data_IF_986801492019
#
_entry.id   IF_986801492019
#
_cell.length_a   1.000
_cell.length_b   1.000
_cell.length_c   1.000
_cell.angle_alpha   90.00
_cell.angle_beta   90.00
_cell.angle_gamma   90.00
#
_symmetry.space_group_name_H-M   'P 1'
#
loop_
_entity.id
_entity.type
_entity.pdbx_description
1 polymer ?
#
# COMPACT_ATOMS: atom_id res chain seq x y z
N UNK A 1 31.01 12.28 -27.91
CA UNK A 1 29.60 12.10 -26.52
C UNK A 1 29.00 12.15 -27.20
N UNK A 2 27.94 11.07 -27.08
CA UNK A 2 26.25 11.28 -27.54
C UNK A 2 25.39 12.14 -26.60
N UNK A 3 25.10 12.99 -26.75
CA UNK A 3 24.03 13.76 -25.91
C UNK A 3 22.64 13.14 -25.81
N UNK A 4 23.25 12.67 -24.48
CA UNK A 4 21.40 12.12 -24.15
C UNK A 4 20.41 12.69 -23.80
N UNK A 5 19.10 12.24 -24.61
CA UNK A 5 18.22 13.29 -24.15
C UNK A 5 17.57 13.49 -23.11
N UNK A 6 16.94 14.32 -22.98
CA UNK A 6 16.19 14.88 -21.31
C UNK A 6 15.32 13.86 -21.11
N UNK A 7 14.70 13.24 -22.10
CA UNK A 7 13.61 12.86 -21.96
C UNK A 7 14.22 10.82 -21.14
N UNK A 8 15.26 10.35 -21.92
CA UNK A 8 15.82 9.60 -21.51
C UNK A 8 16.44 9.48 -19.89
N UNK A 9 16.73 10.68 -19.38
CA UNK A 9 17.85 10.77 -18.42
C UNK A 9 16.04 10.86 -17.31
N UNK A 10 15.18 11.33 -17.53
CA UNK A 10 13.88 11.14 -17.04
C UNK A 10 13.49 9.87 -16.47
N UNK A 11 13.26 9.00 -17.75
CA UNK A 11 12.33 7.96 -18.22
C UNK A 11 13.36 6.79 -17.11
N UNK A 12 14.56 7.31 -16.98
CA UNK A 12 15.49 6.29 -16.49
C UNK A 12 15.72 6.30 -15.12
N UNK A 13 14.69 7.76 -14.44
CA UNK A 13 15.15 8.03 -13.30
C UNK A 13 14.10 7.46 -12.12
N UNK A 14 14.84 6.90 -10.81
CA UNK A 14 14.25 6.42 -10.10
C UNK A 14 12.93 6.64 -9.21
N UNK A 15 13.32 7.76 -9.26
CA UNK A 15 11.87 9.06 -8.60
C UNK A 15 11.09 9.03 -9.29
N UNK A 16 10.89 9.13 -10.59
CA UNK A 16 9.92 9.53 -11.56
C UNK A 16 9.54 8.07 -11.98
N UNK A 17 10.21 6.92 -11.84
CA UNK A 17 8.84 5.78 -12.10
C UNK A 17 8.61 5.72 -10.72
N UNK A 18 9.16 5.91 -9.32
CA UNK A 18 8.63 5.51 -8.39
C UNK A 18 7.49 6.39 -7.96
N UNK A 19 7.14 7.96 -8.89
CA UNK A 19 6.06 8.41 -8.80
C UNK A 19 4.84 8.08 -9.70
N UNK A 20 5.47 7.88 -10.99
CA UNK A 20 4.44 7.02 -11.82
C UNK A 20 3.67 6.00 -11.19
N UNK A 21 4.47 5.48 -10.04
CA UNK A 21 3.90 3.76 -9.24
C UNK A 21 3.20 4.04 -8.20
N UNK A 22 2.96 5.28 -8.06
CA UNK A 22 2.29 5.99 -6.98
C UNK A 22 1.43 6.18 -7.62
N UNK A 23 1.41 7.05 -9.01
CA UNK A 23 -0.09 7.61 -9.93
C UNK A 23 -1.01 6.72 -10.06
N UNK A 24 -0.35 5.77 -10.66
CA UNK A 24 -0.77 3.96 -11.59
C UNK A 24 -1.88 3.53 -10.03
N UNK A 25 -1.08 3.66 -8.54
CA UNK A 25 -2.07 2.94 -7.23
C UNK A 25 -3.09 3.90 -7.38
N UNK A 26 -2.54 5.36 -7.32
CA UNK A 26 -3.71 6.16 -6.51
C UNK A 26 -4.51 5.98 -7.72
N UNK A 27 -4.54 6.22 -9.20
CA UNK A 27 -5.43 6.09 -10.45
C UNK A 27 -6.36 4.88 -10.29
N UNK A 28 -5.87 3.88 -9.64
CA UNK A 28 -6.40 2.66 -9.73
C UNK A 28 -7.36 2.35 -8.29
N UNK A 29 -7.35 3.09 -7.41
CA UNK A 29 -8.21 3.24 -6.09
C UNK A 29 -9.02 4.29 -6.58
N UNK A 30 -8.30 5.54 -7.15
CA UNK A 30 -9.76 6.42 -7.65
C UNK A 30 -11.07 5.97 -8.38
N UNK A 31 -10.32 5.19 -9.40
CA UNK A 31 -11.76 4.48 -10.26
C UNK A 31 -12.14 3.29 -9.52
N UNK A 32 -11.59 2.50 -8.70
CA UNK A 32 -12.32 1.66 -7.83
C UNK A 32 -13.63 2.27 -7.16
N UNK A 33 -12.96 3.45 -5.83
CA UNK A 33 -13.96 4.00 -5.31
C UNK A 33 -15.49 4.72 -5.79
N UNK A 34 -15.28 5.35 -7.18
CA UNK A 34 -16.29 5.67 -7.70
C UNK A 34 -17.34 4.89 -8.09
N UNK A 35 -16.67 3.69 -7.99
CA UNK A 35 -17.62 2.13 -8.42
C UNK A 35 -18.17 0.95 -7.66
N UNK A 36 -17.48 1.24 -6.15
CA UNK A 36 -18.03 0.67 -5.07
C UNK A 36 -18.48 1.59 -4.28
N UNK A 37 -19.62 1.40 -3.51
CA UNK A 37 -20.53 1.73 -2.49
C UNK A 37 -19.73 2.45 -1.36
N UNK A 38 -19.52 3.43 -0.89
CA UNK A 38 -18.85 4.05 0.19
C UNK A 38 -18.83 3.42 1.36
N UNK A 39 -19.81 2.76 2.07
CA UNK A 39 -20.59 2.16 3.08
C UNK A 39 -19.56 0.86 3.17
N UNK A 40 -19.31 0.19 1.89
CA UNK A 40 -18.71 -1.31 1.29
C UNK A 40 -17.31 -1.09 1.96
N UNK A 41 -17.06 -0.06 1.26
CA UNK A 41 -15.41 0.43 1.14
C UNK A 41 -14.84 0.47 2.67
N UNK A 42 -16.26 0.89 3.60
CA UNK A 42 -15.64 1.45 5.02
C UNK A 42 -15.34 0.50 5.70
N UNK A 43 -16.61 -0.86 5.58
CA UNK A 43 -16.05 -2.25 6.40
C UNK A 43 -15.61 -3.25 6.09
N UNK A 44 -15.92 -3.39 4.51
CA UNK A 44 -15.58 -5.26 3.58
C UNK A 44 -13.62 -5.06 3.88
N UNK A 45 -13.08 -4.09 3.66
CA UNK A 45 -12.14 -4.39 3.29
C UNK A 45 -11.10 -4.49 4.96
N UNK A 46 -11.74 -3.86 6.01
CA UNK A 46 -11.62 -4.18 6.94
C UNK A 46 -12.28 -5.50 8.12
N UNK A 47 -12.58 -6.30 7.61
CA UNK A 47 -13.54 -7.54 7.80
C UNK A 47 -11.88 -8.56 8.19
N UNK A 48 -11.07 -8.02 7.37
CA UNK A 48 -10.15 -9.20 7.68
C UNK A 48 -9.46 -8.84 9.45
N UNK A 49 -8.54 -9.64 9.25
CA UNK A 49 -7.74 -9.66 10.68
C UNK A 49 -6.83 -8.79 10.88
N UNK A 50 -6.35 -7.87 9.88
CA UNK A 50 -5.60 -6.90 10.02
C UNK A 50 -6.65 -5.79 10.60
N UNK A 51 -7.95 -5.61 10.18
CA UNK A 51 -8.69 -4.77 10.06
C UNK A 51 -9.36 -5.27 11.89
N UNK A 52 -9.49 -6.07 12.33
CA UNK A 52 -10.22 -6.54 13.53
C UNK A 52 -8.85 -6.30 14.63
N UNK A 53 -8.24 -6.93 14.54
CA UNK A 53 -6.58 -6.64 15.27
C UNK A 53 -6.65 -5.16 15.76
N UNK A 54 -6.80 -4.17 14.18
CA UNK A 54 -6.20 -2.80 14.54
C UNK A 54 -7.82 -2.33 15.44
N UNK A 55 -8.71 -2.54 15.31
CA UNK A 55 -10.50 -2.13 15.93
C UNK A 55 -9.95 -2.55 17.65
N UNK A 56 -9.60 -3.91 17.76
CA UNK A 56 -9.01 -4.09 19.28
C UNK A 56 -7.75 -3.47 19.97
N UNK A 57 -7.19 -3.14 19.11
CA UNK A 57 -5.93 -2.02 19.67
C UNK A 57 -6.18 -0.42 19.38
N UNK A 58 -7.03 -0.10 18.69
CA UNK A 58 -7.51 1.25 19.17
C UNK A 58 -8.60 1.57 20.32
N UNK A 59 -9.29 0.22 20.48
CA UNK A 59 -10.13 0.41 22.10
C UNK A 59 -9.08 0.18 23.09
N UNK A 60 -7.76 -0.42 23.19
CA UNK A 60 -7.12 -0.54 24.07
C UNK A 60 -7.31 -2.23 24.48
N UNK A 61 -7.80 -2.93 23.69
CA UNK A 61 -7.52 -4.58 24.19
C UNK A 61 -6.58 -5.01 24.05
N UNK A 62 -5.59 -4.39 23.44
CA UNK A 62 -4.18 -5.21 23.13
C UNK A 62 -4.30 -5.35 22.02
N UNK A 63 -2.77 -6.70 21.37
CA UNK A 63 -2.83 -7.43 20.49
C UNK A 63 -4.09 -8.48 20.30
N UNK A 64 -4.90 -8.45 19.98
CA UNK A 64 -6.10 -9.38 20.81
C UNK A 64 -7.62 -9.48 19.73
N UNK A 65 -8.22 -10.46 19.82
CA UNK A 65 -9.46 -9.98 19.17
C UNK A 65 -9.91 -10.52 17.79
N UNK A 66 -9.18 -11.25 17.29
CA UNK A 66 -8.65 -11.94 15.99
C UNK A 66 -10.42 -11.75 14.75
N UNK A 67 -10.98 -12.49 15.36
CA UNK A 67 -12.78 -12.62 14.62
C UNK A 67 -13.58 -11.31 15.26
N UNK A 68 -13.09 -10.55 15.58
CA UNK A 68 -13.91 -8.91 16.05
C UNK A 68 -14.87 -9.64 17.18
N UNK A 69 -14.65 -10.51 18.05
CA UNK A 69 -15.10 -11.09 19.04
C UNK A 69 -14.05 -11.30 20.07
N UNK A 70 -14.33 -11.53 21.64
CA UNK A 70 -13.46 -11.65 22.74
C UNK A 70 -12.46 -13.25 22.51
N UNK A 71 -11.90 -13.02 21.43
CA UNK A 71 -10.99 -14.51 21.00
C UNK A 71 -9.73 -14.49 22.32
N UNK A 72 -9.46 -13.40 22.55
CA UNK A 72 -7.92 -13.04 23.73
C UNK A 72 -7.11 -12.51 22.79
N UNK A 73 -5.74 -12.66 23.14
CA UNK A 73 -4.39 -12.38 22.67
C UNK A 73 -4.39 -13.06 21.28
N UNK A 74 -3.89 -12.91 20.13
CA UNK A 74 -3.06 -13.73 19.12
C UNK A 74 -1.64 -12.85 18.47
N UNK A 75 -1.02 -13.42 18.02
CA UNK A 75 -0.02 -13.50 16.67
C UNK A 75 0.12 -13.82 15.46
N UNK A 76 -1.30 -14.02 14.87
CA UNK A 76 -1.49 -14.63 13.37
C UNK A 76 -0.95 -13.24 12.34
N UNK A 77 -1.05 -11.81 12.37
CA UNK A 77 -0.31 -11.33 11.70
C UNK A 77 0.83 -10.49 12.37
N UNK A 78 1.99 -10.04 11.77
CA UNK A 78 2.89 -9.08 12.50
C UNK A 78 2.27 -7.94 12.46
N UNK A 79 2.81 -7.31 14.04
CA UNK A 79 2.07 -6.13 14.52
C UNK A 79 2.20 -4.97 13.94
N UNK A 80 2.80 -4.85 13.11
CA UNK A 80 3.27 -3.32 12.80
C UNK A 80 1.89 -2.91 11.81
N UNK A 81 1.75 -3.69 10.68
CA UNK A 81 0.45 -3.17 9.94
C UNK A 81 -0.66 -2.95 10.64
N UNK A 82 -1.18 -3.96 12.04
CA UNK A 82 -2.47 -3.55 12.38
C UNK A 82 -1.73 -2.46 13.45
N UNK A 83 -1.15 -2.01 14.07
CA UNK A 83 -0.68 -0.58 14.83
C UNK A 83 -0.69 0.54 13.65
N UNK A 84 -0.48 0.36 12.65
CA UNK A 84 -0.58 1.51 11.64
C UNK A 84 -1.80 1.80 11.69
N UNK A 85 -2.62 0.70 11.59
CA UNK A 85 -4.64 0.93 11.19
C UNK A 85 -5.01 1.48 12.19
N UNK A 86 -4.72 0.76 13.79
CA UNK A 86 -4.85 1.36 14.55
C UNK A 86 -4.95 3.00 15.26
N UNK A 87 -3.94 3.66 14.50
CA UNK A 87 -3.30 5.02 14.47
C UNK A 87 -4.50 5.63 13.70
N UNK A 88 -5.12 5.06 12.22
CA UNK A 88 -5.89 5.57 12.13
C UNK A 88 -7.08 5.47 12.30
N UNK A 89 -7.51 4.38 12.67
CA UNK A 89 -8.87 4.13 13.61
C UNK A 89 -9.10 5.25 14.54
N UNK A 90 -8.11 5.56 15.40
CA UNK A 90 -8.18 6.65 16.19
C UNK A 90 -8.33 8.12 15.61
N UNK A 91 -7.78 8.51 14.91
CA UNK A 91 -7.72 9.44 14.30
C UNK A 91 -8.65 9.54 13.39
N UNK A 92 -9.47 8.76 12.79
CA UNK A 92 -10.53 8.98 11.23
C UNK A 92 -12.02 8.10 11.72
N UNK A 93 -11.89 7.37 13.06
CA UNK A 93 -12.79 6.85 13.25
C UNK A 93 -12.71 4.72 12.68
N UNK A 94 -12.88 3.99 13.35
CA UNK A 94 -13.23 2.98 12.95
C UNK A 94 -14.38 2.26 11.88
N UNK A 95 -13.75 1.41 10.99
CA UNK A 95 -14.73 1.59 9.66
C UNK A 95 -15.53 2.64 9.30
N UNK A 96 -14.74 3.80 8.76
CA UNK A 96 -15.37 5.03 8.33
C UNK A 96 -14.51 5.13 6.73
N UNK A 97 -15.67 5.41 5.61
CA UNK A 97 -14.30 5.36 4.40
C UNK A 97 -13.60 6.69 4.59
N UNK A 98 -13.02 7.58 5.54
CA UNK A 98 -12.08 8.27 5.57
C UNK A 98 -10.89 6.94 6.32
N UNK A 99 -10.98 6.30 7.05
CA UNK A 99 -9.93 5.50 7.24
C UNK A 99 -9.98 4.46 6.80
N UNK A 100 -10.48 4.40 5.38
CA UNK A 100 -9.95 3.43 4.37
C UNK A 100 -9.48 4.01 3.16
N UNK A 101 -9.78 5.37 2.95
CA UNK A 101 -8.78 6.15 2.05
C UNK A 101 -7.80 6.13 2.26
N UNK A 102 -7.06 6.89 3.93
CA UNK A 102 -6.18 6.56 4.43
C UNK A 102 -5.38 5.91 4.57
N UNK A 103 -5.64 4.13 4.84
CA UNK A 103 -4.96 2.92 4.81
C UNK A 103 -4.41 2.52 3.71
N UNK A 104 -5.57 3.44 2.29
CA UNK A 104 -5.18 2.97 0.85
C UNK A 104 -4.07 3.59 0.70
N UNK A 105 -3.79 4.72 0.90
CA UNK A 105 -3.24 5.77 0.99
C UNK A 105 -1.50 5.40 1.06
N UNK A 106 -1.51 4.95 2.63
CA UNK A 106 -0.27 4.50 3.03
C UNK A 106 0.07 3.37 2.25
N UNK A 107 -0.84 2.49 1.98
CA UNK A 107 -0.65 0.89 1.37
C UNK A 107 0.10 1.53 0.02
N UNK A 108 -0.51 2.34 -0.69
CA UNK A 108 0.11 2.92 -1.94
C UNK A 108 1.38 3.19 -2.13
N UNK A 109 1.68 4.32 -1.37
CA UNK A 109 3.02 5.05 -0.80
C UNK A 109 4.32 3.75 -0.13
N UNK A 110 3.48 2.74 0.41
CA UNK A 110 4.49 1.53 0.50
C UNK A 110 4.83 0.92 -0.34
N UNK A 111 4.03 0.39 -1.30
CA UNK A 111 3.82 -0.11 -2.43
C UNK A 111 4.89 0.97 -3.88
N UNK A 112 4.59 1.91 -3.93
CA UNK A 112 5.62 2.86 -4.75
C UNK A 112 6.95 3.21 -4.19
N UNK A 113 7.12 2.73 -3.02
CA UNK A 113 8.57 3.03 -2.60
C UNK A 113 9.21 1.87 -2.76
N UNK A 114 8.97 0.73 -2.55
CA UNK A 114 9.57 -0.57 -3.19
C UNK A 114 10.15 -0.40 -4.59
N UNK A 115 9.57 0.78 -5.53
CA UNK A 115 10.55 1.06 -6.37
C UNK A 115 12.05 1.06 -6.32
N UNK A 116 12.17 1.95 -5.27
CA UNK A 116 13.87 2.25 -4.65
C UNK A 116 14.47 0.89 -4.46
N UNK A 117 14.50 0.20 -3.51
CA UNK A 117 15.56 -1.50 -3.30
C UNK A 117 15.08 -2.15 -4.38
N UNK A 118 14.13 -2.27 -5.45
CA UNK A 118 14.35 -3.09 -6.24
C UNK A 118 14.98 -2.64 -7.28
N UNK A 119 15.02 -1.13 -7.62
CA UNK A 119 16.04 -0.55 -8.66
C UNK A 119 17.49 -0.75 -7.97
N UNK A 120 17.46 -0.49 -6.76
CA UNK A 120 18.88 -0.55 -6.43
C UNK A 120 19.55 -1.93 -6.82
N UNK A 121 19.01 -2.85 -5.90
CA UNK A 121 19.42 -4.22 -6.00
C UNK A 121 19.43 -5.06 -7.47
N UNK A 122 18.42 -4.32 -8.35
CA UNK A 122 18.64 -4.54 -9.98
C UNK A 122 20.11 -3.96 -10.66
N UNK A 123 20.22 -3.13 -10.10
CA UNK A 123 21.26 -2.72 -10.49
C UNK A 123 23.12 -2.81 -9.82
N UNK A 124 22.77 -3.56 -8.71
CA UNK A 124 23.87 -4.04 -7.90
C UNK A 124 23.90 -5.30 -9.03
N UNK A 125 23.12 -6.05 -8.95
CA UNK A 125 23.32 -7.36 -9.62
C UNK A 125 23.42 -7.56 -11.13
N UNK A 126 22.76 -6.80 -11.95
CA UNK A 126 22.30 -6.93 -13.37
C UNK A 126 22.54 -5.16 -14.31
N UNK A 127 23.32 -4.43 -13.47
CA UNK A 127 23.18 -3.03 -14.02
C UNK A 127 22.41 -2.21 -14.24
N UNK A 128 22.45 -1.32 -15.10
CA UNK A 128 21.55 0.39 -14.83
C UNK A 128 20.20 -0.41 -15.47
N UNK A 129 20.54 -0.66 -17.26
CA UNK A 129 19.03 -1.23 -18.00
C UNK A 129 18.22 -2.14 -17.17
N UNK A 130 18.74 -3.38 -16.92
CA UNK A 130 17.74 -4.25 -15.83
C UNK A 130 17.33 -3.59 -14.87
N UNK A 131 17.54 -2.78 -13.74
CA UNK A 131 17.44 -1.94 -13.19
C UNK A 131 16.04 -0.96 -13.72
N UNK A 132 15.78 -0.24 -14.39
CA UNK A 132 15.22 0.79 -15.08
C UNK A 132 13.96 -0.14 -15.56
N UNK A 133 14.62 -1.23 -16.62
CA UNK A 133 13.38 -2.22 -16.94
C UNK A 133 12.51 -2.87 -15.81
N UNK A 134 13.06 -3.27 -14.72
CA UNK A 134 12.20 -4.15 -13.76
C UNK A 134 11.63 -3.03 -12.69
N UNK A 135 11.93 -1.61 -12.70
CA UNK A 135 10.89 -0.80 -11.87
C UNK A 135 9.92 -0.46 -12.88
N UNK A 136 10.12 -0.01 -13.78
CA UNK A 136 8.80 -0.22 -14.83
C UNK A 136 7.73 -1.31 -15.02
N UNK A 137 8.69 -2.53 -14.79
CA UNK A 137 7.38 -3.70 -14.59
C UNK A 137 7.04 -4.04 -13.76
N UNK A 138 7.69 -3.08 -12.13
CA UNK A 138 7.22 -3.04 -10.88
C UNK A 138 5.60 -1.83 -11.31
N UNK A 139 5.94 -0.80 -11.74
CA UNK A 139 4.96 -0.05 -12.16
C UNK A 139 3.50 -0.67 -12.59
N UNK A 140 3.49 -1.11 -13.55
CA UNK A 140 2.45 -1.96 -14.12
C UNK A 140 2.02 -3.24 -13.97
N UNK A 141 2.91 -3.95 -12.88
CA UNK A 141 2.69 -5.36 -11.79
C UNK A 141 0.77 -5.04 -11.64
N UNK A 142 0.18 -5.81 -11.93
CA UNK A 142 -0.95 -6.23 -11.36
C UNK A 142 -1.00 -5.97 -9.66
N UNK A 143 -0.44 -7.37 -9.76
CA UNK A 143 -0.26 -7.23 -8.07
C UNK A 143 -0.06 -6.36 -7.32
N UNK A 144 0.67 -5.47 -7.81
CA UNK A 144 1.62 -4.23 -6.72
C UNK A 144 0.68 -2.55 -7.53
N UNK A 145 -0.60 -3.13 -8.28
CA UNK A 145 -1.60 -2.03 -8.77
C UNK A 145 -2.66 -1.90 -7.69
N UNK A 146 -3.22 -3.37 -7.47
CA UNK A 146 -4.06 -4.05 -6.98
C UNK A 146 -4.25 -4.13 -5.54
N UNK A 147 -2.99 -4.98 -5.16
CA UNK A 147 -2.82 -5.34 -3.56
C UNK A 147 -3.21 -4.23 -2.59
N UNK A 148 -2.83 -2.50 -2.84
CA UNK A 148 -2.82 -1.86 -2.15
C UNK A 148 -3.86 -1.34 -1.65
N UNK A 149 -5.01 -1.73 -2.57
CA UNK A 149 -6.31 -1.63 -2.60
C UNK A 149 -7.54 -2.58 -1.69
N UNK A 150 -7.04 -3.58 -2.15
CA UNK A 150 -8.37 -4.96 -1.26
C UNK A 150 -7.61 -6.04 -0.78
N UNK A 151 -6.18 -5.72 -0.12
CA UNK A 151 -5.74 -5.99 0.94
C UNK A 151 -5.30 -5.01 2.12
N UNK A 152 -6.21 -4.45 3.19
CA UNK A 152 -6.45 -4.19 3.97
C UNK A 152 -6.35 -5.15 5.27
#
# INVERSE_FOLDING_TARGET
MTRTSRIVVLLTSVWFIAAVALGARLDFAWDQQRKIPHQVLATVPFDQEAGNTALALSQGKGFSNLFRQNTGPTAWLPPLYPFLLSIIFRMLGAFTFHSFLAAVLLNALFSATVTFPLFSFAQQIAGRHVAVASAWLWVFLPAGVIMPFEWI
#
